data_IF_652612201447
#
_entry.id   IF_652612201447
#
_cell.length_a   1.000
_cell.length_b   1.000
_cell.length_c   1.000
_cell.angle_alpha   90.00
_cell.angle_beta   90.00
_cell.angle_gamma   90.00
#
_symmetry.space_group_name_H-M   'P 1'
#
loop_
_entity.id
_entity.type
_entity.pdbx_description
1 polymer ?
#
# COMPACT_ATOMS: atom_id res chain seq x y z
N UNK A 1 -19.10 49.11 -17.19
CA UNK A 1 -19.28 48.14 -18.30
C UNK A 1 -18.86 46.57 -17.76
N UNK A 2 -19.25 45.85 -17.23
CA UNK A 2 -18.93 44.76 -16.32
C UNK A 2 -20.42 43.61 -16.93
N UNK A 3 -20.18 43.15 -18.15
CA UNK A 3 -21.12 41.97 -18.39
C UNK A 3 -19.99 41.66 -19.62
N UNK A 4 -19.31 40.44 -19.03
CA UNK A 4 -18.26 40.02 -19.54
C UNK A 4 -19.17 39.04 -21.25
N UNK A 5 -20.48 39.06 -21.15
CA UNK A 5 -21.27 38.36 -21.96
C UNK A 5 -22.67 38.83 -22.12
N UNK A 6 -22.84 40.47 -22.05
CA UNK A 6 -23.91 40.96 -22.70
C UNK A 6 -25.05 40.37 -22.43
N UNK A 7 -25.48 39.58 -21.47
CA UNK A 7 -26.44 38.75 -20.93
C UNK A 7 -27.12 38.70 -19.98
N UNK A 8 -27.76 40.54 -19.58
CA UNK A 8 -28.57 40.75 -18.61
C UNK A 8 -29.65 39.85 -18.02
N UNK A 9 -29.59 39.07 -16.94
CA UNK A 9 -30.74 38.15 -16.39
C UNK A 9 -31.99 38.47 -17.41
N UNK A 10 -32.37 39.75 -17.12
CA UNK A 10 -33.80 40.15 -17.83
C UNK A 10 -33.93 41.46 -18.87
N UNK A 11 -33.04 41.06 -19.98
CA UNK A 11 -32.10 42.03 -20.68
C UNK A 11 -32.67 43.75 -20.46
N UNK A 12 -32.54 44.07 -19.35
CA UNK A 12 -32.62 45.71 -19.32
C UNK A 12 -31.78 45.68 -18.02
N UNK A 13 -31.09 46.64 -17.26
CA UNK A 13 -29.70 47.18 -16.17
C UNK A 13 -30.77 47.23 -14.62
N UNK A 14 -31.18 45.64 -14.18
CA UNK A 14 -32.00 45.59 -12.85
C UNK A 14 -30.74 45.84 -11.54
N UNK A 15 -31.46 46.01 -10.46
CA UNK A 15 -30.73 46.22 -9.46
C UNK A 15 -29.96 44.96 -8.47
N UNK A 16 -30.20 44.07 -9.43
CA UNK A 16 -29.39 42.59 -9.04
C UNK A 16 -27.69 42.19 -9.53
N UNK A 17 -27.29 43.50 -9.30
CA UNK A 17 -25.69 43.39 -10.39
C UNK A 17 -25.00 42.26 -9.93
N UNK A 18 -25.00 41.75 -8.61
CA UNK A 18 -23.96 40.99 -7.96
C UNK A 18 -24.66 39.40 -8.20
N UNK A 19 -25.99 39.41 -8.39
CA UNK A 19 -26.45 38.00 -9.23
C UNK A 19 -25.91 37.70 -10.53
N UNK A 20 -25.73 39.31 -11.61
CA UNK A 20 -25.43 38.86 -12.91
C UNK A 20 -23.93 38.47 -12.45
N UNK A 21 -23.14 39.09 -11.52
CA UNK A 21 -21.49 38.70 -11.77
C UNK A 21 -21.37 37.57 -11.14
N UNK A 22 -21.92 36.83 -10.22
CA UNK A 22 -21.95 35.61 -10.38
C UNK A 22 -22.09 34.54 -11.36
N UNK A 23 -23.39 35.12 -11.91
CA UNK A 23 -23.80 33.94 -13.00
C UNK A 23 -23.00 34.07 -13.85
N UNK A 24 -22.35 35.20 -14.95
CA UNK A 24 -20.99 35.56 -15.72
C UNK A 24 -20.02 34.54 -14.73
N UNK A 25 -19.75 34.35 -13.57
CA UNK A 25 -18.63 33.39 -13.06
C UNK A 25 -18.99 32.02 -12.81
N UNK A 26 -20.08 31.81 -12.89
CA UNK A 26 -20.50 30.08 -13.18
C UNK A 26 -20.49 29.73 -14.30
N UNK A 27 -20.49 30.82 -15.49
CA UNK A 27 -21.04 30.08 -17.00
C UNK A 27 -20.13 28.91 -17.51
N UNK A 28 -18.61 29.72 -17.43
CA UNK A 28 -17.14 28.92 -17.76
C UNK A 28 -16.91 27.48 -17.23
N UNK A 29 -17.03 27.48 -15.90
CA UNK A 29 -17.11 26.10 -15.15
C UNK A 29 -18.13 25.50 -15.41
N UNK A 30 -19.41 25.50 -16.06
CA UNK A 30 -20.58 24.99 -16.43
C UNK A 30 -20.28 24.74 -18.35
N UNK A 31 -19.64 25.01 -18.69
CA UNK A 31 -18.96 25.05 -20.10
C UNK A 31 -17.72 24.27 -20.52
N UNK A 32 -17.51 24.16 -19.80
CA UNK A 32 -15.64 23.73 -19.14
C UNK A 32 -15.69 22.39 -20.06
N UNK A 33 -16.54 21.81 -20.92
CA UNK A 33 -16.39 20.17 -21.70
C UNK A 33 -16.40 20.62 -23.25
N UNK A 34 -17.07 21.91 -23.03
CA UNK A 34 -17.54 22.19 -24.58
C UNK A 34 -16.42 22.62 -25.40
N UNK A 35 -14.74 22.68 -25.09
CA UNK A 35 -13.94 22.91 -25.92
C UNK A 35 -13.62 21.78 -26.69
N UNK A 36 -13.77 20.17 -25.69
CA UNK A 36 -13.51 18.87 -26.57
C UNK A 36 -14.50 18.44 -27.13
N UNK A 37 -15.85 18.99 -27.51
CA UNK A 37 -16.92 18.99 -28.60
C UNK A 37 -16.28 19.74 -30.09
N UNK A 38 -16.20 20.93 -29.47
CA UNK A 38 -15.49 21.88 -31.02
C UNK A 38 -14.29 21.32 -31.66
N UNK A 39 -13.34 20.74 -30.78
CA UNK A 39 -12.66 19.54 -31.35
C UNK A 39 -12.91 18.18 -32.18
N UNK A 40 -14.10 18.16 -31.91
CA UNK A 40 -14.78 16.50 -32.33
C UNK A 40 -15.36 16.77 -33.80
N UNK A 41 -15.60 17.91 -34.10
CA UNK A 41 -16.40 18.52 -35.28
C UNK A 41 -15.18 18.11 -36.67
N UNK A 42 -14.11 18.40 -36.20
CA UNK A 42 -12.86 18.80 -37.14
C UNK A 42 -12.26 17.14 -38.33
N UNK A 43 -13.30 16.15 -37.40
CA UNK A 43 -12.99 15.00 -38.35
C UNK A 43 -13.40 13.40 -37.51
N UNK A 44 -14.16 13.12 -38.18
CA UNK A 44 -14.66 11.37 -37.59
C UNK A 44 -13.65 10.32 -37.55
N UNK A 45 -12.71 9.96 -38.32
CA UNK A 45 -11.32 9.63 -38.59
C UNK A 45 -10.35 10.21 -37.15
N UNK A 46 -10.16 11.39 -36.96
CA UNK A 46 -9.21 11.71 -35.64
C UNK A 46 -9.94 10.99 -34.78
N UNK A 47 -11.66 11.53 -34.80
CA UNK A 47 -12.09 11.04 -32.99
C UNK A 47 -11.17 9.89 -32.01
N UNK A 48 -11.47 8.81 -32.77
CA UNK A 48 -11.05 7.34 -32.58
C UNK A 48 -9.00 7.87 -32.19
N UNK A 49 -8.76 8.25 -32.82
CA UNK A 49 -7.36 8.52 -32.48
C UNK A 49 -6.82 9.44 -31.46
N UNK A 50 -7.64 10.56 -31.69
CA UNK A 50 -7.62 11.49 -30.35
C UNK A 50 -8.03 11.05 -28.88
N UNK A 51 -9.51 9.96 -28.98
CA UNK A 51 -9.91 9.39 -28.16
C UNK A 51 -8.71 8.25 -27.33
N UNK A 52 -7.94 7.80 -28.15
CA UNK A 52 -6.85 6.85 -28.19
C UNK A 52 -5.45 7.47 -27.64
N UNK A 53 -5.29 8.24 -27.93
CA UNK A 53 -4.15 9.23 -27.26
C UNK A 53 -4.43 9.86 -25.67
N UNK A 54 -5.97 10.30 -25.87
CA UNK A 54 -5.93 11.19 -24.55
C UNK A 54 -5.87 9.86 -23.13
N UNK A 55 -6.36 8.78 -24.35
CA UNK A 55 -6.71 7.26 -22.89
C UNK A 55 -5.18 6.93 -22.35
N UNK A 56 -4.15 7.06 -23.33
CA UNK A 56 -2.77 6.46 -23.28
C UNK A 56 -2.14 7.67 -22.51
N UNK A 57 -2.55 9.06 -22.70
CA UNK A 57 -2.10 9.71 -22.03
C UNK A 57 -2.48 10.04 -20.36
N UNK A 58 -3.78 9.93 -20.21
CA UNK A 58 -4.48 9.42 -19.00
C UNK A 58 -3.64 8.39 -18.69
N UNK A 59 -3.61 7.07 -18.47
CA UNK A 59 -2.69 5.69 -17.82
C UNK A 59 -0.99 6.14 -17.68
N UNK A 60 -0.82 6.83 -18.40
CA UNK A 60 0.27 7.49 -17.99
C UNK A 60 0.65 8.76 -17.06
N UNK A 61 -0.27 9.43 -17.05
CA UNK A 61 -0.72 10.33 -15.88
C UNK A 61 -0.47 8.99 -14.45
N UNK A 62 -1.87 8.16 -14.77
CA UNK A 62 -1.92 7.54 -13.44
C UNK A 62 -0.02 6.33 -13.18
N UNK A 63 0.13 6.29 -13.88
CA UNK A 63 1.67 5.44 -13.99
C UNK A 63 2.35 6.27 -13.34
N UNK A 64 2.53 7.29 -13.73
CA UNK A 64 3.75 8.13 -12.68
C UNK A 64 3.06 8.96 -11.62
N UNK A 65 1.83 8.88 -11.25
CA UNK A 65 1.40 8.91 -9.94
C UNK A 65 1.52 7.86 -8.81
N UNK A 66 1.32 6.67 -9.47
CA UNK A 66 2.06 5.55 -8.91
C UNK A 66 3.33 5.68 -8.93
N UNK A 67 3.82 5.79 -9.69
CA UNK A 67 5.50 5.62 -10.02
C UNK A 67 6.16 6.91 -8.79
N UNK A 68 5.84 8.42 -8.95
CA UNK A 68 5.49 8.96 -7.89
C UNK A 68 6.02 8.33 -6.21
N UNK A 69 4.79 7.64 -6.02
CA UNK A 69 4.49 7.00 -4.63
C UNK A 69 5.55 5.64 -4.38
N UNK A 70 5.45 4.52 -5.57
CA UNK A 70 6.51 3.78 -5.25
C UNK A 70 7.72 3.88 -5.28
N UNK A 71 8.17 4.88 -6.15
CA UNK A 71 9.59 5.12 -6.33
C UNK A 71 10.86 5.42 -5.22
N UNK A 72 10.25 6.15 -4.77
CA UNK A 72 11.12 6.48 -3.34
C UNK A 72 10.97 5.12 -2.11
N UNK A 73 9.89 4.53 -2.65
CA UNK A 73 9.93 3.43 -1.34
C UNK A 73 10.65 2.24 -1.83
N UNK A 74 10.69 1.71 -3.44
CA UNK A 74 11.76 1.20 -4.29
C UNK A 74 13.28 1.42 -3.87
N UNK A 75 13.52 2.44 -3.74
CA UNK A 75 14.91 3.19 -3.77
C UNK A 75 15.03 2.68 -2.24
N UNK A 76 14.33 3.34 -1.00
CA UNK A 76 14.76 3.23 -0.26
C UNK A 76 14.83 1.50 0.59
N UNK A 77 13.90 0.70 -0.10
CA UNK A 77 14.06 -0.94 -0.03
C UNK A 77 15.25 -1.42 -0.90
N UNK A 78 16.34 -0.69 -1.41
CA UNK A 78 17.20 -1.27 -2.24
C UNK A 78 18.51 -1.19 -1.64
N UNK A 79 18.94 -2.13 -1.86
CA UNK A 79 20.65 -1.77 -1.02
C UNK A 79 21.29 -0.97 -2.34
N UNK A 80 21.29 -0.78 -2.69
CA UNK A 80 21.83 0.48 -3.47
C UNK A 80 22.20 0.46 -4.82
N UNK A 81 21.66 -0.68 -5.49
CA UNK A 81 21.88 -0.88 -7.26
C UNK A 81 20.62 0.01 -7.86
N UNK A 82 19.53 -0.36 -7.06
CA UNK A 82 17.92 0.39 -7.83
C UNK A 82 18.63 1.90 -7.44
N UNK A 83 18.67 2.18 -6.49
CA UNK A 83 19.12 4.07 -6.12
C UNK A 83 20.18 4.46 -7.50
N UNK A 84 21.21 3.47 -7.22
CA UNK A 84 22.01 4.02 -8.69
C UNK A 84 21.75 4.11 -10.49
N UNK A 85 20.94 3.38 -10.44
CA UNK A 85 20.00 3.14 -11.82
C UNK A 85 19.17 4.51 -12.04
N UNK A 86 18.48 4.73 -10.72
CA UNK A 86 17.64 5.55 -10.85
C UNK A 86 18.25 7.11 -10.78
N UNK A 87 19.41 7.64 -9.80
CA UNK A 87 20.01 8.36 -10.35
C UNK A 87 20.67 8.53 -11.30
N UNK A 88 21.24 7.43 -12.21
CA UNK A 88 21.81 7.97 -13.37
C UNK A 88 20.51 8.50 -14.60
N UNK A 89 19.68 7.66 -14.10
CA UNK A 89 18.52 7.94 -14.91
C UNK A 89 18.21 9.15 -15.00
N UNK A 90 18.09 9.61 -13.65
CA UNK A 90 17.82 11.09 -12.95
C UNK A 90 18.66 12.23 -13.67
N UNK A 91 20.20 11.80 -13.31
CA UNK A 91 20.84 12.68 -13.85
C UNK A 91 20.89 13.31 -15.33
N UNK A 92 20.78 12.14 -16.48
CA UNK A 92 20.33 12.15 -17.78
C UNK A 92 19.30 12.94 -18.08
N UNK A 93 18.59 13.07 -17.38
CA UNK A 93 17.08 13.89 -17.58
C UNK A 93 17.30 15.21 -16.90
N UNK A 94 18.73 15.46 -15.52
CA UNK A 94 18.53 16.89 -14.90
C UNK A 94 18.12 18.05 -16.17
N UNK A 95 19.06 18.00 -17.52
CA UNK A 95 19.28 19.00 -18.48
C UNK A 95 17.51 19.47 -18.36
N UNK A 96 16.46 18.63 -18.42
CA UNK A 96 15.18 18.30 -19.04
C UNK A 96 14.33 18.94 -17.98
N UNK A 97 14.59 18.70 -16.56
CA UNK A 97 14.15 18.66 -15.02
C UNK A 97 13.45 20.02 -15.23
N UNK A 98 14.12 20.95 -15.36
CA UNK A 98 13.57 22.04 -15.75
C UNK A 98 12.30 22.59 -16.80
N UNK A 99 13.15 21.94 -18.13
CA UNK A 99 12.01 22.31 -18.73
C UNK A 99 10.24 21.98 -18.44
N UNK A 100 10.57 20.58 -18.27
CA UNK A 100 9.26 19.44 -18.17
C UNK A 100 8.80 20.11 -16.87
N UNK A 101 9.17 20.35 -15.54
CA UNK A 101 9.18 21.18 -14.84
C UNK A 101 8.13 22.12 -14.90
N UNK A 102 8.66 22.93 -15.86
CA UNK A 102 7.57 24.13 -16.22
C UNK A 102 6.37 23.72 -17.49
N UNK A 103 6.35 22.73 -18.18
CA UNK A 103 5.79 22.35 -19.24
C UNK A 103 4.63 21.48 -18.35
N UNK A 104 4.70 20.57 -17.20
CA UNK A 104 3.67 20.35 -16.00
C UNK A 104 3.11 21.42 -15.55
N UNK A 105 3.61 22.58 -14.80
CA UNK A 105 3.30 23.78 -14.12
C UNK A 105 2.27 24.30 -15.22
N UNK A 106 2.69 24.75 -16.62
CA UNK A 106 2.15 25.18 -17.49
C UNK A 106 0.75 24.62 -18.43
N UNK A 107 0.85 23.47 -18.11
CA UNK A 107 -0.52 21.98 -18.15
C UNK A 107 -1.07 22.57 -17.01
N UNK A 108 -1.05 22.66 -16.00
CA UNK A 108 -1.96 22.66 -14.91
C UNK A 108 -2.84 23.90 -14.94
N UNK A 109 -1.66 25.30 -15.09
CA UNK A 109 -2.52 26.44 -14.99
C UNK A 109 -3.05 26.61 -16.68
N UNK A 110 -2.16 25.99 -17.59
CA UNK A 110 -2.95 26.71 -19.00
C UNK A 110 -4.51 25.83 -19.28
N UNK A 111 -4.43 24.54 -18.90
CA UNK A 111 -5.57 23.49 -19.27
C UNK A 111 -6.60 24.71 -18.63
N UNK A 112 -6.94 24.65 -17.26
CA UNK A 112 -7.94 25.35 -16.58
C UNK A 112 -8.51 26.37 -17.47
N UNK A 113 -7.18 27.11 -17.78
CA UNK A 113 -7.05 28.50 -18.08
C UNK A 113 -7.63 28.51 -19.43
N UNK A 114 -7.03 27.84 -20.09
CA UNK A 114 -8.21 27.37 -21.99
C UNK A 114 -9.68 27.27 -21.80
N UNK A 115 -9.50 26.20 -20.62
CA UNK A 115 -11.06 25.67 -20.43
C UNK A 115 -12.02 26.71 -20.00
N UNK A 116 -11.86 27.51 -19.01
CA UNK A 116 -12.14 28.96 -19.02
C UNK A 116 -12.94 29.75 -19.83
N UNK A 117 -11.57 29.96 -20.55
CA UNK A 117 -12.05 30.84 -22.11
C UNK A 117 -12.60 30.44 -22.66
N UNK A 118 -13.10 29.02 -23.28
CA UNK A 118 -13.45 28.69 -24.27
C UNK A 118 -14.57 28.14 -23.62
N UNK A 119 -15.16 28.12 -21.90
CA UNK A 119 -16.34 28.17 -21.83
C UNK A 119 -17.05 29.24 -21.69
N UNK A 120 -16.27 30.25 -21.27
CA UNK A 120 -16.96 31.91 -21.64
C UNK A 120 -17.63 32.47 -23.33
N UNK A 121 -16.34 32.19 -24.15
CA UNK A 121 -16.72 32.17 -25.58
C UNK A 121 -18.25 31.16 -25.92
N UNK A 122 -17.72 29.75 -25.90
CA UNK A 122 -19.34 28.89 -25.85
C UNK A 122 -20.43 29.72 -25.61
N UNK A 123 -20.86 29.75 -24.00
CA UNK A 123 -21.63 30.24 -23.10
C UNK A 123 -21.95 31.51 -23.91
N UNK A 124 -21.47 32.39 -24.49
CA UNK A 124 -21.69 33.83 -25.05
C UNK A 124 -22.32 33.67 -26.09
N UNK A 125 -21.77 32.82 -27.22
CA UNK A 125 -22.51 32.29 -28.53
C UNK A 125 -23.48 31.99 -28.32
N UNK A 126 -24.00 30.53 -27.64
CA UNK A 126 -24.71 29.51 -27.71
C UNK A 126 -25.67 29.86 -27.36
N UNK A 127 -25.76 30.90 -26.15
CA UNK A 127 -26.98 30.88 -25.49
C UNK A 127 -27.62 29.56 -24.52
N UNK A 128 -26.33 28.47 -24.43
CA UNK A 128 -26.53 27.09 -23.87
C UNK A 128 -25.97 27.08 -22.28
N UNK A 129 -27.36 26.38 -21.24
CA UNK A 129 -27.01 26.47 -19.93
C UNK A 129 -28.00 26.77 -19.31
N UNK A 130 -29.54 26.73 -19.32
CA UNK A 130 -30.53 26.46 -18.08
C UNK A 130 -30.69 24.99 -18.56
N UNK A 131 -30.16 24.13 -17.35
CA UNK A 131 -30.99 22.81 -16.62
C UNK A 131 -30.02 21.51 -17.74
N UNK A 132 -29.98 20.62 -16.61
CA UNK A 132 -29.84 19.52 -15.51
C UNK A 132 -29.19 19.30 -14.88
N UNK A 133 -28.13 19.34 -14.13
CA UNK A 133 -27.59 18.09 -13.53
C UNK A 133 -28.47 17.16 -12.78
N UNK A 134 -28.75 15.86 -13.56
CA UNK A 134 -29.48 14.78 -12.94
C UNK A 134 -28.54 14.11 -11.90
N UNK A 135 -29.01 13.64 -10.49
CA UNK A 135 -28.63 12.30 -10.29
C UNK A 135 -27.95 11.07 -10.74
N UNK A 136 -28.44 10.82 -12.23
CA UNK A 136 -28.28 9.83 -13.09
C UNK A 136 -27.16 9.87 -14.00
N UNK A 137 -26.46 11.22 -13.58
CA UNK A 137 -25.16 11.50 -14.54
C UNK A 137 -23.64 11.19 -13.58
N UNK A 138 -24.49 11.12 -12.30
CA UNK A 138 -23.41 10.28 -11.28
C UNK A 138 -23.24 8.70 -11.21
N UNK A 139 -24.16 8.23 -11.64
CA UNK A 139 -24.12 6.49 -11.85
C UNK A 139 -23.41 6.80 -13.25
N UNK A 140 -23.91 7.01 -14.23
CA UNK A 140 -23.13 7.03 -15.48
C UNK A 140 -21.53 7.38 -15.54
N UNK A 141 -21.42 8.38 -14.65
CA UNK A 141 -19.82 8.46 -14.51
C UNK A 141 -19.41 7.77 -13.69
N UNK A 142 -19.86 7.15 -12.75
CA UNK A 142 -19.14 6.12 -12.27
C UNK A 142 -19.42 4.63 -13.19
N UNK A 143 -20.10 4.70 -13.73
CA UNK A 143 -20.18 3.35 -14.62
C UNK A 143 -19.32 3.25 -16.03
N UNK A 144 -19.19 5.09 -16.20
CA UNK A 144 -17.94 5.29 -16.95
C UNK A 144 -16.74 5.79 -16.57
N UNK A 145 -16.31 5.24 -15.21
CA UNK A 145 -14.92 5.12 -14.51
C UNK A 145 -14.99 3.51 -14.54
N UNK A 146 -16.07 2.73 -14.41
CA UNK A 146 -15.62 1.39 -14.79
C UNK A 146 -15.69 0.72 -15.98
N UNK A 147 -15.75 1.54 -17.10
CA UNK A 147 -15.07 1.30 -18.21
C UNK A 147 -13.81 2.44 -18.79
N UNK A 148 -12.84 2.17 -17.85
CA UNK A 148 -11.66 2.99 -18.28
C UNK A 148 -11.04 1.79 -19.40
N UNK A 149 -10.92 3.00 -20.39
CA UNK A 149 -10.56 2.54 -22.02
C UNK A 149 -9.09 1.51 -21.76
N UNK A 150 -9.14 0.35 -22.53
CA UNK A 150 -8.55 -0.15 -22.65
C UNK A 150 -7.06 -0.04 -22.84
N UNK A 151 -6.87 0.92 -23.21
CA UNK A 151 -5.40 1.22 -23.22
C UNK A 151 -4.72 1.84 -22.21
N UNK A 152 -5.83 2.84 -21.47
CA UNK A 152 -5.41 3.58 -19.87
C UNK A 152 -4.39 2.94 -18.94
N UNK A 153 -5.33 1.47 -18.97
CA UNK A 153 -5.13 0.06 -18.13
C UNK A 153 -3.41 -0.64 -18.61
N UNK A 154 -3.67 -0.67 -19.85
CA UNK A 154 -2.40 -1.35 -20.34
C UNK A 154 -1.38 -0.43 -20.40
N UNK A 155 -1.46 0.76 -20.70
CA UNK A 155 0.06 1.53 -20.33
C UNK A 155 0.15 1.90 -18.97
N UNK A 156 -0.73 2.23 -18.14
CA UNK A 156 -0.35 1.91 -16.70
C UNK A 156 -0.13 0.48 -16.05
N UNK A 157 -0.81 -0.81 -16.24
CA UNK A 157 -0.10 -1.61 -16.04
C UNK A 157 1.31 -2.17 -16.28
N UNK A 158 1.57 -1.87 -17.58
CA UNK A 158 2.76 -2.20 -18.18
C UNK A 158 4.08 -1.17 -18.11
N UNK A 159 3.56 -0.03 -17.71
CA UNK A 159 4.58 1.13 -17.00
C UNK A 159 4.94 0.56 -15.81
N UNK A 160 3.96 0.44 -14.75
CA UNK A 160 4.33 -0.06 -13.71
C UNK A 160 5.06 -1.45 -12.95
N UNK A 161 4.94 -2.36 -14.14
CA UNK A 161 5.40 -3.73 -14.54
C UNK A 161 6.68 -3.75 -14.96
N UNK A 162 7.13 -3.02 -15.82
CA UNK A 162 8.41 -2.57 -16.24
C UNK A 162 9.51 -1.85 -15.32
N UNK A 163 8.69 -1.02 -14.33
CA UNK A 163 9.50 -0.45 -13.36
C UNK A 163 9.71 -1.76 -12.22
N UNK A 164 8.99 -2.78 -12.14
CA UNK A 164 9.52 -3.62 -11.14
C UNK A 164 9.94 -4.48 -11.61
N UNK A 165 10.34 -5.32 -13.33
CA UNK A 165 11.24 -5.44 -13.93
C UNK A 165 12.70 -4.58 -13.54
N UNK A 166 12.45 -3.54 -13.90
CA UNK A 166 13.85 -3.28 -13.36
C UNK A 166 14.40 -3.43 -12.00
N UNK A 167 13.43 -2.75 -11.35
CA UNK A 167 13.99 -3.01 -9.78
C UNK A 167 14.08 -4.56 -9.49
N UNK A 168 13.33 -5.27 -9.78
CA UNK A 168 13.91 -7.30 -9.69
C UNK A 168 15.52 -7.50 -10.60
N UNK A 169 15.46 -6.68 -11.60
CA UNK A 169 16.96 -7.20 -12.15
C UNK A 169 17.65 -6.32 -11.30
N UNK A 170 17.82 -5.37 -10.90
CA UNK A 170 19.09 -4.59 -10.32
C UNK A 170 19.20 -5.32 -8.66
N UNK A 171 18.14 -6.23 -8.40
CA UNK A 171 18.40 -7.08 -7.38
C UNK A 171 18.78 -8.50 -7.49
N UNK A 172 19.00 -9.24 -8.88
CA UNK A 172 19.68 -10.21 -8.92
C UNK A 172 20.93 -9.97 -8.70
N UNK A 173 21.86 -9.21 -8.79
CA UNK A 173 23.37 -9.72 -8.08
C UNK A 173 23.13 -9.86 -6.40
N UNK A 174 22.51 -8.96 -6.07
CA UNK A 174 22.00 -9.49 -4.30
C UNK A 174 21.58 -11.00 -4.35
N UNK A 175 20.61 -11.22 -4.94
CA UNK A 175 20.31 -12.96 -4.97
C UNK A 175 21.45 -13.83 -5.41
N UNK A 176 22.18 -13.46 -6.34
CA UNK A 176 23.37 -14.19 -6.47
C UNK A 176 24.57 -14.38 -5.25
N UNK A 177 25.10 -12.92 -4.96
CA UNK A 177 25.55 -13.18 -3.84
C UNK A 177 25.12 -14.11 -2.53
N UNK A 178 24.28 -14.13 -2.23
CA UNK A 178 23.50 -14.39 -1.32
C UNK A 178 23.14 -16.07 -1.70
N UNK A 179 23.49 -16.72 -2.79
CA UNK A 179 23.14 -18.07 -3.28
C UNK A 179 24.60 -18.35 -3.59
N UNK A 180 25.89 -17.74 -3.51
CA UNK A 180 27.31 -18.66 -3.71
C UNK A 180 28.05 -18.31 -2.59
N UNK A 181 26.87 -17.38 -1.34
CA UNK A 181 27.61 -17.69 0.24
C UNK A 181 28.62 -16.61 0.44
N UNK A 182 29.05 -15.63 -0.27
CA UNK A 182 29.66 -14.59 -0.03
C UNK A 182 28.73 -13.76 0.60
N UNK A 183 28.56 -14.44 2.45
CA UNK A 183 28.29 -13.41 3.28
C UNK A 183 29.05 -12.05 3.46
N UNK A 184 28.10 -11.13 3.25
CA UNK A 184 28.49 -9.58 3.45
C UNK A 184 29.26 -9.25 4.94
N UNK A 185 30.48 -8.92 5.06
CA UNK A 185 31.20 -8.47 6.44
C UNK A 185 29.97 -7.15 7.13
N UNK A 186 29.53 -7.48 7.84
CA UNK A 186 29.08 -6.68 8.86
C UNK A 186 27.67 -7.20 9.41
N UNK A 187 27.41 -8.16 9.49
CA UNK A 187 25.28 -9.05 10.14
C UNK A 187 24.37 -8.22 10.91
N UNK A 188 25.45 -7.22 11.70
CA UNK A 188 24.69 -5.88 12.23
C UNK A 188 23.99 -5.02 11.53
N UNK A 189 24.94 -4.36 10.48
CA UNK A 189 24.59 -3.67 9.58
C UNK A 189 23.57 -3.87 8.46
N UNK A 190 23.84 -4.63 8.22
CA UNK A 190 22.69 -5.66 7.38
C UNK A 190 21.43 -5.98 8.14
N UNK A 191 20.82 -6.26 9.26
CA UNK A 191 19.74 -6.14 10.28
C UNK A 191 19.25 -4.86 10.30
N UNK A 192 19.86 -3.78 10.52
CA UNK A 192 19.19 -2.02 10.28
C UNK A 192 19.18 -1.76 9.18
N UNK A 193 19.61 -2.18 7.87
CA UNK A 193 18.57 -2.06 6.46
C UNK A 193 18.11 -2.88 6.22
N UNK A 194 17.62 -4.14 6.62
CA UNK A 194 16.43 -4.79 6.88
C UNK A 194 14.75 -4.13 8.04
N UNK A 195 15.58 -3.58 8.46
CA UNK A 195 14.45 -2.74 9.36
C UNK A 195 13.37 -2.00 8.44
N UNK A 196 14.24 -0.96 7.64
CA UNK A 196 13.86 0.66 6.89
C UNK A 196 12.99 -0.46 5.40
N UNK A 197 13.50 -0.96 4.85
CA UNK A 197 13.31 -1.96 3.36
C UNK A 197 12.06 -2.58 3.88
N UNK A 198 11.66 -3.43 5.10
CA UNK A 198 10.51 -4.08 4.92
C UNK A 198 9.07 -3.75 5.19
N UNK A 199 9.25 -2.38 6.00
CA UNK A 199 8.01 -1.82 5.68
C UNK A 199 7.49 -0.78 4.44
N UNK A 200 8.56 -0.83 3.54
CA UNK A 200 8.69 0.15 2.02
C UNK A 200 8.16 -0.82 1.35
N UNK A 201 8.55 -2.22 0.95
CA UNK A 201 8.17 -3.31 0.27
C UNK A 201 6.87 -3.87 1.21
N UNK A 202 5.84 -3.35 2.15
CA UNK A 202 5.15 -3.53 2.43
C UNK A 202 4.42 -2.94 2.15
N UNK A 203 4.16 -1.13 1.58
CA UNK A 203 3.48 -0.39 1.80
C UNK A 203 3.42 -0.54 -0.36
N UNK A 204 4.75 -0.97 -0.83
CA UNK A 204 4.52 -1.30 -2.34
C UNK A 204 3.24 -2.52 -2.69
N UNK A 205 3.69 -3.56 -1.46
CA UNK A 205 2.68 -4.80 -1.83
C UNK A 205 1.42 -4.34 -1.54
N UNK A 206 1.07 -3.53 -1.04
CA UNK A 206 -0.43 -2.88 -0.41
C UNK A 206 -0.63 -1.81 -1.79
N UNK A 207 0.05 -1.57 -2.29
CA UNK A 207 -0.34 -0.84 -3.46
C UNK A 207 -0.72 -1.50 -4.94
N UNK A 208 0.44 -1.94 -5.02
CA UNK A 208 0.08 -3.50 -5.88
C UNK A 208 -1.31 -4.17 -5.78
N UNK A 209 -1.42 -4.49 -4.72
CA UNK A 209 -2.65 -5.40 -4.66
C UNK A 209 -4.01 -4.41 -4.82
N UNK A 210 -4.07 -3.16 -4.43
CA UNK A 210 -4.69 -2.09 -4.50
C UNK A 210 -5.14 -2.05 -6.46
N UNK A 211 -4.32 -1.45 -7.00
CA UNK A 211 -3.91 -1.72 -8.59
C UNK A 211 -4.68 -3.06 -8.98
N UNK A 212 -4.31 -3.83 -8.49
CA UNK A 212 -4.39 -5.15 -9.12
C UNK A 212 -6.03 -5.55 -8.86
N UNK A 213 -6.93 -5.42 -7.93
CA UNK A 213 -8.07 -4.94 -7.25
C UNK A 213 -8.52 -4.17 -8.06
N UNK A 214 -8.23 -2.70 -8.82
CA UNK A 214 -8.62 -2.19 -9.35
C UNK A 214 -8.98 -2.69 -10.81
N UNK A 215 -7.97 -2.93 -11.21
CA UNK A 215 -7.30 -3.23 -12.56
C UNK A 215 -9.08 -4.61 -12.74
N UNK A 216 -9.02 -5.40 -11.70
CA UNK A 216 -9.82 -6.66 -11.75
C UNK A 216 -11.23 -6.16 -11.79
N UNK A 217 -11.68 -5.19 -11.07
CA UNK A 217 -13.14 -4.58 -10.93
C UNK A 217 -13.42 -3.83 -11.87
N UNK A 218 -12.49 -2.98 -12.35
CA UNK A 218 -12.84 -1.84 -13.78
C UNK A 218 -12.65 -2.55 -15.09
N UNK A 219 -12.02 -3.61 -14.99
CA UNK A 219 -11.67 -4.12 -16.52
C UNK A 219 -12.40 -5.53 -16.40
N UNK A 220 -13.45 -5.73 -15.77
CA UNK A 220 -14.47 -7.07 -15.42
C UNK A 220 -14.77 -7.55 -17.14
N UNK A 221 -15.23 -6.46 -17.46
CA UNK A 221 -15.76 -6.79 -19.32
C UNK A 221 -15.13 -7.42 -20.01
N UNK A 222 -13.74 -6.46 -20.04
CA UNK A 222 -12.69 -6.82 -21.03
C UNK A 222 -11.71 -8.01 -20.43
N UNK A 223 -12.00 -8.47 -19.64
CA UNK A 223 -11.03 -9.33 -19.01
C UNK A 223 -11.40 -11.02 -19.78
N UNK A 224 -12.76 -11.04 -20.49
CA UNK A 224 -13.19 -11.93 -20.85
C UNK A 224 -12.44 -12.28 -22.32
N UNK A 225 -12.04 -11.08 -22.57
CA UNK A 225 -11.82 -11.15 -24.24
C UNK A 225 -10.65 -10.96 -24.56
N UNK A 226 -9.75 -9.87 -23.53
CA UNK A 226 -8.27 -10.02 -24.25
C UNK A 226 -7.51 -10.92 -23.20
N UNK A 227 -6.26 -11.43 -24.19
CA UNK A 227 -5.32 -12.55 -23.59
C UNK A 227 -4.02 -11.07 -22.85
N UNK A 228 -3.89 -10.03 -23.16
CA UNK A 228 -3.02 -9.02 -22.80
C UNK A 228 -2.99 -8.49 -21.20
N UNK A 229 -4.40 -8.35 -20.82
CA UNK A 229 -4.90 -8.27 -19.81
C UNK A 229 -4.77 -9.42 -18.59
N UNK A 230 -4.28 -10.39 -19.16
CA UNK A 230 -4.47 -11.95 -18.16
C UNK A 230 -3.12 -11.79 -18.13
N UNK A 231 -2.26 -11.14 -19.11
CA UNK A 231 -0.57 -11.70 -19.38
C UNK A 231 -0.20 -10.60 -18.15
N UNK A 232 -1.02 -9.27 -18.03
CA UNK A 232 0.10 -8.12 -17.27
C UNK A 232 -0.49 -8.34 -15.55
N UNK A 233 -1.61 -8.69 -15.59
CA UNK A 233 -2.16 -8.92 -13.95
C UNK A 233 -1.40 -10.35 -13.48
N UNK A 234 -0.80 -11.06 -14.31
CA UNK A 234 -0.15 -12.40 -13.77
C UNK A 234 0.92 -12.15 -13.80
N UNK A 235 1.75 -11.31 -14.70
CA UNK A 235 2.96 -10.35 -14.37
C UNK A 235 3.21 -9.55 -12.95
N UNK A 236 2.22 -8.82 -13.08
CA UNK A 236 2.46 -7.85 -11.66
C UNK A 236 1.73 -8.56 -10.26
N UNK A 237 0.86 -9.94 -10.65
CA UNK A 237 1.33 -10.66 -9.38
C UNK A 237 2.42 -11.65 -9.20
N UNK A 238 3.00 -12.21 -9.72
CA UNK A 238 4.14 -12.40 -9.77
C UNK A 238 5.16 -12.10 -9.40
N UNK A 239 5.49 -10.79 -10.13
CA UNK A 239 6.35 -9.34 -9.09
C UNK A 239 6.24 -8.98 -7.91
N UNK A 240 4.77 -9.13 -7.82
CA UNK A 240 4.14 -8.37 -6.46
C UNK A 240 4.68 -9.62 -5.47
N UNK A 241 4.48 -11.00 -5.62
CA UNK A 241 4.87 -12.42 -4.58
C UNK A 241 6.90 -12.44 -4.57
N UNK A 242 7.55 -12.18 -5.60
CA UNK A 242 8.55 -11.71 -5.37
C UNK A 242 8.85 -10.74 -4.47
N UNK A 243 8.43 -9.28 -4.67
CA UNK A 243 8.48 -8.17 -3.60
C UNK A 243 8.39 -8.83 -1.97
N UNK A 244 7.06 -9.48 -2.12
CA UNK A 244 6.59 -10.62 -0.59
C UNK A 244 8.01 -11.52 -0.42
N UNK A 245 8.67 -12.37 -1.17
CA UNK A 245 9.58 -13.36 -0.47
C UNK A 245 10.93 -12.01 -0.28
N UNK A 246 10.86 -11.07 -1.16
CA UNK A 246 12.41 -10.23 -0.31
C UNK A 246 11.53 -9.41 0.87
N UNK A 247 10.88 -9.22 0.55
CA UNK A 247 10.16 -8.64 2.61
C UNK A 247 10.22 -9.68 3.09
N UNK A 248 9.76 -10.71 3.00
CA UNK A 248 9.71 -12.12 4.00
C UNK A 248 11.37 -12.33 4.59
N UNK A 249 12.26 -12.56 3.42
CA UNK A 249 14.22 -12.53 3.61
C UNK A 249 14.44 -11.55 4.72
N UNK A 250 13.81 -10.50 4.19
CA UNK A 250 14.89 -8.85 5.17
C UNK A 250 14.07 -9.46 6.58
N UNK A 251 12.78 -9.54 6.66
CA UNK A 251 12.17 -9.85 8.22
C UNK A 251 12.62 -11.07 8.73
N UNK A 252 13.00 -12.14 8.39
CA UNK A 252 13.68 -13.66 8.84
C UNK A 252 15.00 -13.15 9.06
N UNK A 253 15.74 -12.66 8.23
CA UNK A 253 17.06 -11.79 9.46
C UNK A 253 17.27 -10.79 10.56
N UNK A 254 15.91 -10.46 10.09
CA UNK A 254 16.02 -9.07 11.44
C UNK A 254 15.68 -9.52 12.64
N UNK A 255 14.70 -10.72 12.33
CA UNK A 255 14.55 -11.39 13.75
C UNK A 255 15.22 -12.50 14.00
N UNK A 256 15.56 -12.89 13.10
CA UNK A 256 17.12 -13.88 13.52
C UNK A 256 18.61 -13.07 14.21
N UNK A 257 18.02 -11.65 13.98
CA UNK A 257 19.22 -10.77 14.56
C UNK A 257 18.56 -10.10 16.09
N UNK A 258 17.38 -9.99 16.46
CA UNK A 258 17.11 -9.56 17.08
C UNK A 258 16.00 -9.90 18.14
N UNK A 259 15.63 -11.19 17.60
CA UNK A 259 14.64 -12.59 18.21
C UNK A 259 13.26 -11.93 17.13
N UNK A 260 12.10 -12.59 17.71
CA UNK A 260 10.74 -12.49 17.65
C UNK A 260 9.72 -11.30 18.34
N UNK A 261 9.39 -10.13 17.74
CA UNK A 261 8.73 -9.47 18.60
C UNK A 261 6.85 -8.95 17.76
N UNK A 262 6.33 -8.79 18.71
CA UNK A 262 4.83 -8.50 18.02
C UNK A 262 4.44 -7.57 17.08
N UNK A 263 5.71 -6.46 17.10
CA UNK A 263 5.82 -5.62 16.07
C UNK A 263 6.25 -6.40 14.34
N UNK A 264 7.19 -7.45 14.85
CA UNK A 264 7.39 -8.01 13.51
C UNK A 264 6.65 -9.49 13.45
N UNK A 265 6.01 -10.00 13.74
CA UNK A 265 4.85 -11.05 14.00
C UNK A 265 3.83 -10.72 12.81
N UNK A 266 2.75 -9.32 13.49
CA UNK A 266 1.97 -8.86 12.23
C UNK A 266 1.85 -8.62 11.41
N UNK A 267 3.11 -7.75 10.57
CA UNK A 267 3.13 -7.55 9.66
C UNK A 267 3.90 -8.83 8.40
N UNK A 268 4.80 -9.97 9.24
CA UNK A 268 4.81 -11.55 8.83
C UNK A 268 3.24 -11.80 8.21
N UNK A 269 2.65 -12.10 9.15
CA UNK A 269 1.20 -12.62 9.19
C UNK A 269 0.59 -12.04 7.79
N UNK A 270 0.45 -10.95 8.11
CA UNK A 270 0.35 -9.63 7.15
C UNK A 270 0.25 -9.97 5.55
N UNK A 271 1.77 -10.17 5.36
CA UNK A 271 2.28 -10.48 4.09
C UNK A 271 2.29 -11.97 3.72
N UNK A 272 2.25 -12.71 4.84
CA UNK A 272 1.12 -14.33 4.09
C UNK A 272 -0.29 -13.55 3.79
N UNK A 273 -0.87 -13.27 4.72
CA UNK A 273 -2.41 -12.91 3.80
C UNK A 273 -2.23 -12.45 2.36
N UNK A 274 -1.18 -11.34 2.48
CA UNK A 274 -1.28 -10.38 0.82
C UNK A 274 -0.87 -11.63 -0.35
N UNK A 275 0.12 -12.41 -0.08
CA UNK A 275 0.47 -13.72 -0.61
C UNK A 275 -0.35 -14.70 -1.20
N UNK A 276 -0.91 -14.86 -0.25
CA UNK A 276 -2.21 -15.56 -0.91
C UNK A 276 -3.21 -14.92 -1.31
N UNK A 277 -3.80 -14.22 -1.67
CA UNK A 277 -4.80 -13.25 -2.50
C UNK A 277 -3.55 -13.01 -3.63
N UNK A 278 -2.23 -12.70 -3.95
CA UNK A 278 -2.00 -12.36 -5.10
C UNK A 278 -1.70 -13.92 -5.90
N UNK A 279 -1.54 -14.84 -4.79
CA UNK A 279 -1.62 -16.28 -5.42
C UNK A 279 -3.07 -16.56 -6.16
N UNK A 280 -4.61 -15.91 -5.55
CA UNK A 280 -5.57 -16.14 -5.23
C UNK A 280 -5.92 -15.88 -6.97
N UNK A 281 -5.20 -14.37 -7.39
CA UNK A 281 -4.97 -13.71 -8.50
C UNK A 281 -4.66 -14.40 -9.87
N UNK A 282 -3.73 -15.12 -9.45
CA UNK A 282 -2.98 -15.84 -10.70
C UNK A 282 -4.01 -16.73 -10.92
N UNK A 283 -4.87 -17.31 -9.62
CA UNK A 283 -4.96 -19.01 -9.96
C UNK A 283 -6.97 -18.90 -10.05
N UNK A 284 -7.10 -17.50 -10.45
CA UNK A 284 -8.20 -17.20 -11.02
C UNK A 284 -8.27 -16.33 -12.38
N UNK A 285 -7.25 -16.43 -12.81
CA UNK A 285 -6.82 -16.46 -14.36
C UNK A 285 -7.33 -17.68 -14.86
N UNK A 286 -7.30 -18.93 -14.43
CA UNK A 286 -7.61 -20.58 -14.79
C UNK A 286 -9.01 -20.67 -14.21
N UNK A 287 -9.57 -20.31 -13.05
CA UNK A 287 -10.84 -20.88 -12.36
C UNK A 287 -11.47 -19.23 -12.01
N UNK A 288 -13.32 -19.47 -12.34
CA UNK A 288 -13.40 -18.24 -11.73
C UNK A 288 -13.71 -18.81 -10.45
N UNK A 289 -13.70 -17.47 -8.94
CA UNK A 289 -13.95 -17.30 -8.27
C UNK A 289 -14.11 -15.85 -7.88
N UNK A 290 -14.52 -15.73 -6.78
CA UNK A 290 -14.70 -14.12 -6.01
C UNK A 290 -13.62 -13.82 -5.07
N UNK A 291 -12.77 -13.32 -5.54
CA UNK A 291 -11.36 -12.64 -4.78
C UNK A 291 -11.55 -12.10 -3.60
N UNK A 292 -13.15 -11.52 -3.19
CA UNK A 292 -13.20 -11.14 -2.24
C UNK A 292 -13.71 -11.46 -1.33
N UNK A 293 -14.55 -12.97 -1.71
CA UNK A 293 -14.51 -14.21 -1.00
C UNK A 293 -13.60 -14.68 -0.22
N UNK A 294 -12.29 -14.99 -1.03
CA UNK A 294 -11.18 -15.38 -0.63
C UNK A 294 -10.50 -14.91 0.21
N UNK A 295 -10.43 -13.17 -0.24
CA UNK A 295 -10.00 -12.64 0.95
C UNK A 295 -10.20 -12.35 2.64
N UNK A 296 -11.67 -12.55 2.62
CA UNK A 296 -12.55 -12.22 3.47
C UNK A 296 -12.59 -13.79 4.28
N UNK A 297 -12.45 -14.94 3.86
CA UNK A 297 -11.89 -16.44 4.69
C UNK A 297 -10.96 -16.01 4.96
N UNK A 298 -9.76 -16.17 4.13
CA UNK A 298 -8.67 -15.76 4.56
C UNK A 298 -8.45 -15.26 5.86
N UNK A 299 -8.62 -13.58 5.71
CA UNK A 299 -8.83 -12.84 6.60
C UNK A 299 -9.20 -13.34 8.07
N UNK A 300 -10.02 -13.38 8.00
CA UNK A 300 -10.82 -14.17 9.15
C UNK A 300 -10.08 -15.84 9.82
N UNK A 301 -10.39 -16.39 8.98
CA UNK A 301 -8.51 -17.53 9.28
C UNK A 301 -7.83 -17.29 10.04
N UNK A 302 -6.84 -16.65 9.09
CA UNK A 302 -5.60 -15.66 9.69
C UNK A 302 -5.52 -15.23 11.23
N UNK A 303 -7.34 -14.48 11.39
CA UNK A 303 -7.44 -13.06 12.62
C UNK A 303 -7.82 -14.33 13.72
N UNK A 304 -8.77 -15.25 13.57
CA UNK A 304 -9.02 -16.57 14.31
C UNK A 304 -7.81 -17.40 14.80
N UNK A 305 -6.88 -17.55 13.53
CA UNK A 305 -5.14 -17.75 14.56
C UNK A 305 -4.61 -17.37 15.43
N UNK A 306 -4.30 -16.01 15.21
CA UNK A 306 -4.02 -15.40 15.51
C UNK A 306 -4.22 -14.72 16.71
N UNK A 307 -5.27 -14.53 17.20
CA UNK A 307 -5.92 -14.71 18.33
C UNK A 307 -6.10 -16.16 19.53
N UNK A 308 -6.35 -17.04 18.56
CA UNK A 308 -5.80 -18.56 19.47
C UNK A 308 -4.42 -19.19 20.25
N UNK A 309 -3.42 -18.27 18.96
CA UNK A 309 -2.10 -18.61 19.24
C UNK A 309 -1.55 -17.45 20.44
N UNK A 310 -1.92 -16.75 20.69
CA UNK A 310 -1.66 -15.52 21.67
C UNK A 310 -0.49 -14.86 21.41
N UNK A 311 -0.70 -13.60 20.40
CA UNK A 311 0.97 -13.22 19.97
C UNK A 311 2.02 -13.25 20.85
N UNK A 312 1.74 -12.53 22.20
CA UNK A 312 2.26 -12.16 23.10
C UNK A 312 3.12 -13.26 23.98
N UNK A 313 2.48 -14.41 24.27
CA UNK A 313 2.66 -16.07 24.59
C UNK A 313 3.75 -16.60 23.44
N UNK A 314 3.32 -16.30 22.31
CA UNK A 314 4.05 -17.12 20.83
C UNK A 314 5.56 -16.53 21.13
N UNK A 315 5.48 -15.41 21.31
CA UNK A 315 6.91 -14.44 21.11
C UNK A 315 7.69 -15.08 22.10
N UNK A 316 7.43 -14.77 23.15
CA UNK A 316 7.80 -14.87 24.55
C UNK A 316 8.35 -16.38 24.56
N UNK A 317 7.55 -17.52 24.20
CA UNK A 317 8.40 -19.02 24.24
C UNK A 317 9.00 -19.07 23.21
N UNK A 318 9.64 -18.36 21.97
CA UNK A 318 9.83 -18.05 20.54
C UNK A 318 11.32 -18.36 21.18
N UNK A 319 11.38 -16.72 21.94
CA UNK A 319 12.38 -16.26 22.17
C UNK A 319 13.07 -16.74 23.03
N UNK A 320 12.34 -17.18 24.51
CA UNK A 320 12.74 -18.13 25.16
C UNK A 320 13.59 -19.50 24.85
N UNK A 321 12.67 -20.22 24.15
CA UNK A 321 13.60 -20.99 23.22
C UNK A 321 14.80 -20.88 22.67
N UNK A 322 14.98 -19.35 22.14
CA UNK A 322 15.92 -19.07 20.75
C UNK A 322 17.22 -18.65 21.82
N UNK A 323 16.87 -18.34 23.36
CA UNK A 323 17.99 -17.70 23.98
C UNK A 323 18.58 -18.93 24.59
N UNK A 324 17.81 -20.10 25.30
CA UNK A 324 18.37 -21.42 26.00
C UNK A 324 18.60 -22.34 24.86
N UNK A 325 18.94 -22.44 23.54
CA UNK A 325 19.88 -22.55 22.45
C UNK A 325 20.59 -22.20 22.04
N UNK A 326 21.16 -20.92 22.65
CA UNK A 326 22.30 -20.34 22.78
C UNK A 326 22.10 -19.30 21.03
N UNK A 327 21.14 -19.50 20.26
CA UNK A 327 20.83 -18.71 19.20
C UNK A 327 21.04 -17.64 19.17
N UNK A 328 20.79 -16.60 20.49
CA UNK A 328 19.93 -15.02 20.77
C UNK A 328 21.07 -14.97 21.83
N UNK A 329 21.61 -13.70 21.80
CA UNK A 329 22.33 -13.38 22.42
C UNK A 329 22.04 -12.43 24.32
N UNK A 330 20.77 -12.28 24.05
CA UNK A 330 20.28 -11.54 25.09
C UNK A 330 18.90 -12.03 25.05
N UNK A 331 17.95 -11.86 26.35
CA UNK A 331 16.66 -12.23 26.38
C UNK A 331 15.73 -10.88 26.88
N UNK A 332 15.12 -10.41 25.98
CA UNK A 332 14.45 -9.09 26.34
C UNK A 332 13.10 -9.39 27.45
N UNK A 333 12.83 -9.00 28.70
CA UNK A 333 12.50 -9.25 29.87
C UNK A 333 11.25 -8.41 29.33
N UNK A 334 11.67 -7.03 28.68
CA UNK A 334 10.41 -5.66 28.34
C UNK A 334 8.97 -6.46 27.27
N UNK A 335 9.78 -7.55 26.65
CA UNK A 335 8.28 -8.14 25.64
C UNK A 335 7.06 -8.95 26.70
N UNK A 336 8.17 -9.35 28.20
CA UNK A 336 7.01 -10.62 28.92
C UNK A 336 5.98 -9.58 29.89
N UNK A 337 6.60 -8.09 30.22
CA UNK A 337 5.64 -7.19 30.60
C UNK A 337 4.75 -6.81 29.69
N UNK A 338 4.96 -6.46 28.48
CA UNK A 338 4.15 -6.43 27.30
C UNK A 338 3.24 -7.61 26.85
N UNK A 339 3.62 -8.76 27.60
CA UNK A 339 2.92 -9.79 26.79
C UNK A 339 1.79 -10.29 28.43
N UNK A 340 2.01 -9.64 29.38
CA UNK A 340 1.18 -10.22 30.61
C UNK A 340 1.57 -11.51 30.89
N UNK A 341 0.36 -12.44 31.37
CA UNK A 341 0.59 -13.63 32.17
C UNK A 341 1.05 -14.67 31.48
N UNK A 342 0.88 -14.42 30.38
CA UNK A 342 1.23 -15.05 29.24
C UNK A 342 2.93 -15.61 29.03
N UNK A 343 3.59 -14.92 29.22
CA UNK A 343 5.25 -14.77 29.23
C UNK A 343 5.46 -15.77 30.73
N UNK A 344 5.18 -16.03 31.70
CA UNK A 344 5.42 -16.50 32.71
C UNK A 344 5.73 -17.44 32.84
N UNK A 345 5.34 -18.80 31.69
CA UNK A 345 5.81 -19.94 31.29
C UNK A 345 7.11 -19.96 31.22
N UNK A 346 7.23 -19.09 29.89
CA UNK A 346 8.68 -18.43 29.39
C UNK A 346 9.85 -17.54 30.25
N UNK A 347 9.59 -17.03 31.02
CA UNK A 347 10.00 -16.58 32.30
C UNK A 347 10.58 -17.36 32.96
N UNK A 348 10.52 -18.51 33.79
CA UNK A 348 10.19 -19.13 34.42
C UNK A 348 11.38 -20.66 33.75
N UNK A 349 11.18 -20.52 32.51
CA UNK A 349 12.18 -21.89 31.47
C UNK A 349 13.98 -20.89 31.70
N UNK A 350 13.67 -20.04 30.92
CA UNK A 350 14.81 -18.92 31.23
C UNK A 350 15.36 -18.69 32.74
N UNK A 351 14.77 -18.38 33.88
CA UNK A 351 14.89 -17.99 35.17
C UNK A 351 15.99 -18.96 35.70
N UNK A 352 15.12 -20.42 35.28
CA UNK A 352 16.09 -21.38 36.42
C UNK A 352 17.32 -22.06 35.35
N UNK A 353 17.69 -21.29 34.12
CA UNK A 353 18.76 -21.95 33.42
C UNK A 353 19.74 -21.16 32.55
N UNK A 354 19.35 -19.65 32.98
CA UNK A 354 20.64 -18.92 33.00
C UNK A 354 21.47 -18.41 33.98
N UNK A 355 22.32 -18.48 33.76
CA UNK A 355 23.60 -17.53 35.41
C UNK A 355 23.79 -16.36 34.82
N UNK A 356 23.23 -15.39 34.15
CA UNK A 356 23.06 -14.27 34.36
C UNK A 356 22.64 -13.58 36.03
N UNK A 357 23.20 -13.01 36.56
CA UNK A 357 22.40 -11.91 37.72
C UNK A 357 21.62 -11.22 37.55
N UNK A 358 22.26 -10.44 36.97
CA UNK A 358 21.22 -9.28 35.91
C UNK A 358 20.11 -9.57 35.40
N UNK A 359 20.09 -11.03 34.52
CA UNK A 359 18.52 -11.09 33.96
C UNK A 359 17.47 -11.79 34.78
N UNK A 360 18.50 -12.33 35.63
CA UNK A 360 17.56 -13.22 37.04
C UNK A 360 16.89 -12.20 37.67
N UNK A 361 17.06 -11.17 38.27
CA UNK A 361 16.55 -10.23 38.96
C UNK A 361 15.83 -9.53 38.08
N UNK A 362 15.75 -9.06 37.20
CA UNK A 362 14.62 -8.61 36.42
C UNK A 362 13.45 -9.61 35.69
N UNK A 363 14.12 -10.97 35.71
CA UNK A 363 12.90 -11.61 35.75
C UNK A 363 11.91 -11.99 36.81
N UNK A 364 12.69 -12.40 38.19
CA UNK A 364 11.79 -12.42 39.44
C UNK A 364 11.30 -11.04 39.71
N UNK A 365 11.60 -9.76 39.22
CA UNK A 365 10.47 -8.63 39.59
C UNK A 365 9.61 -9.01 38.68
N UNK A 366 9.52 -9.52 37.32
CA UNK A 366 8.40 -9.78 36.24
C UNK A 366 7.79 -10.73 37.23
N UNK A 367 8.01 -11.92 37.65
CA UNK A 367 7.51 -12.75 38.43
C UNK A 367 6.64 -12.48 39.39
N UNK A 368 7.10 -11.63 40.00
CA UNK A 368 6.48 -11.22 41.09
C UNK A 368 5.10 -10.09 41.13
N UNK A 369 5.44 -9.45 40.22
CA UNK A 369 4.66 -8.15 39.46
C UNK A 369 3.30 -9.02 39.12
N UNK A 370 3.57 -10.46 38.33
CA UNK A 370 2.76 -11.06 37.91
C UNK A 370 1.77 -11.79 39.13
N UNK A 371 2.75 -12.50 40.32
CA UNK A 371 1.92 -12.90 40.89
C UNK A 371 0.68 -11.74 42.21
N UNK A 372 1.64 -10.80 42.12
CA UNK A 372 0.70 -9.57 42.71
C UNK A 372 -0.48 -9.03 41.66
N UNK A 373 0.12 -9.19 40.78
CA UNK A 373 -1.56 -9.14 40.22
C UNK A 373 -2.29 -10.17 39.60
N UNK A 374 -2.28 -11.31 39.86
CA UNK A 374 -2.88 -12.36 39.98
C UNK A 374 -3.26 -12.55 41.18
N UNK A 375 -3.55 -12.40 42.15
CA UNK A 375 -3.71 -12.19 43.45
C UNK A 375 -4.59 -10.75 43.55
N UNK A 376 -4.42 -9.78 43.12
CA UNK A 376 -5.20 -8.94 43.61
C UNK A 376 -6.82 -9.33 42.42
N UNK A 377 -6.67 -10.07 41.34
CA UNK A 377 -7.55 -10.15 40.64
C UNK A 377 -8.79 -11.36 41.08
N UNK A 378 -7.95 -12.20 42.09
CA UNK A 378 -8.18 -13.71 42.06
C UNK A 378 -9.65 -13.29 43.09
N UNK A 379 -10.79 -14.13 42.60
CA UNK A 379 -12.18 -13.80 43.13
C UNK A 379 -12.84 -12.78 42.86
N UNK A 380 -12.70 -12.02 42.06
CA UNK A 380 -13.00 -11.11 41.13
C UNK A 380 -13.83 -11.64 39.89
N UNK A 381 -14.68 -10.64 39.44
CA UNK A 381 -15.17 -10.86 37.92
C UNK A 381 -14.56 -10.73 36.82
N UNK A 382 -13.11 -10.32 36.99
CA UNK A 382 -11.94 -9.67 36.12
C UNK A 382 -11.01 -11.09 36.13
N UNK A 383 -11.16 -12.28 37.10
CA UNK A 383 -10.32 -13.70 36.75
C UNK A 383 -10.40 -14.46 35.70
N UNK A 384 -9.25 -14.16 34.95
CA UNK A 384 -9.43 -14.80 33.49
C UNK A 384 -8.59 -15.96 33.35
N UNK A 385 -8.82 -16.94 32.54
CA UNK A 385 -8.12 -18.66 33.00
C UNK A 385 -6.36 -18.61 32.35
N UNK A 386 -6.09 -17.57 32.10
CA UNK A 386 -4.83 -17.18 32.21
C UNK A 386 -3.89 -17.10 33.36
N UNK A 387 -4.72 -16.25 33.98
CA UNK A 387 -4.57 -15.57 35.27
C UNK A 387 -4.76 -17.36 36.39
N UNK A 388 -5.36 -17.83 36.36
CA UNK A 388 -5.67 -18.83 36.84
C UNK A 388 -4.25 -20.26 36.27
N UNK A 389 -4.06 -19.91 35.19
CA UNK A 389 -2.69 -20.76 34.86
C UNK A 389 -1.50 -20.34 34.90
N UNK A 390 -1.54 -18.62 35.33
CA UNK A 390 0.11 -18.11 35.82
C UNK A 390 -0.08 -18.62 37.20
N UNK A 391 -0.73 -18.41 38.06
CA UNK A 391 -0.94 -19.07 39.23
C UNK A 391 -0.79 -20.69 39.63
N UNK A 392 -1.28 -21.23 39.19
CA UNK A 392 -0.70 -23.25 39.03
C UNK A 392 0.76 -23.03 38.79
N UNK A 393 1.35 -22.06 37.62
CA UNK A 393 2.63 -22.87 37.67
C UNK A 393 3.70 -21.95 38.42
N UNK A 394 3.27 -20.40 38.65
CA UNK A 394 4.17 -20.24 39.94
C UNK A 394 4.23 -20.86 40.95
N UNK A 395 3.12 -21.24 41.47
CA UNK A 395 2.81 -22.06 42.86
C UNK A 395 3.43 -23.60 42.95
N UNK A 396 3.57 -24.12 41.81
CA UNK A 396 4.48 -25.59 41.49
C UNK A 396 5.99 -25.23 41.46
N UNK A 397 6.58 -24.15 41.23
CA UNK A 397 8.05 -23.94 40.81
C UNK A 397 8.44 -23.81 42.60
N UNK A 398 7.52 -23.17 43.17
CA UNK A 398 7.83 -22.96 45.21
C UNK A 398 8.04 -24.54 45.99
N UNK A 399 6.95 -25.32 45.51
CA UNK A 399 7.34 -26.23 46.14
C UNK A 399 8.57 -27.30 45.48
N UNK A 400 9.51 -26.95 44.56
CA UNK A 400 10.60 -27.99 43.81
C UNK A 400 11.50 -27.40 44.29
N UNK A 401 12.22 -26.52 45.36
CA UNK A 401 13.11 -25.62 45.72
C UNK A 401 13.97 -26.26 46.99
#
# INVERSE_FOLDING_TARGET
MISATGLTLLGKTSNFIGLDFLNGLLIPFKNFNCQFKSFAFLGRKKRATVSQFFSIALGIVFAFIIGGMVLPLLIEADSGGFAKITNSVLQYFQGMRNEVAELIFNMIIGIPTAAYIFGLMAGSVYKRGCFTFKKDDLEKHVLSLRLLPAATVYTLLGLVCGLYVVFMASQLPYFFSAFVGERPDGWLVYSEYARRGFFELCTITAINLSLLAGANLLSKKQRQGSPVLKTFNVLLALLTLLLIATAFSKMALYIGAYGLSVRRLLPSVFLVFLAVICAGVIAMQKRHFSILRLAAVTGAVMLCLLCLLNPAGFVARYNAGRYLAGTLSSFDVEILFRGGPAGVVPALQVHSSTNDPRLRDQLEIYLDNQRQRTAKYAATPWDNFENLRSRQKTAGNNRGS
#
